data_IF_631612407833
#
_entry.id   IF_631612407833
#
_cell.length_a   1.000
_cell.length_b   1.000
_cell.length_c   1.000
_cell.angle_alpha   90.00
_cell.angle_beta   90.00
_cell.angle_gamma   90.00
#
_symmetry.space_group_name_H-M   'P 1'
#
loop_
_entity.id
_entity.type
_entity.pdbx_description
1 polymer ?
#
# COMPACT_ATOMS: atom_id res chain seq x y z
N UNK A 1 -20.62 30.26 -2.18
CA UNK A 1 -20.27 28.91 -1.02
C UNK A 1 -18.94 28.31 -1.64
N UNK A 2 -17.82 27.46 -1.44
CA UNK A 2 -17.25 26.44 -2.23
C UNK A 2 -17.95 25.15 -2.76
N UNK A 3 -17.60 25.35 -4.11
CA UNK A 3 -18.33 24.13 -4.83
C UNK A 3 -17.10 22.35 -4.74
N UNK A 4 -17.70 21.69 -4.29
CA UNK A 4 -16.96 20.28 -4.70
C UNK A 4 -17.83 19.82 -5.33
N UNK A 5 -16.76 18.81 -5.67
CA UNK A 5 -17.28 18.04 -6.92
C UNK A 5 -17.01 16.38 -6.04
N UNK A 6 -17.95 15.62 -6.68
CA UNK A 6 -18.38 14.42 -5.38
C UNK A 6 -18.12 13.06 -6.55
N UNK A 7 -17.73 11.90 -6.07
CA UNK A 7 -18.04 10.47 -6.00
C UNK A 7 -18.45 9.93 -5.53
N UNK A 8 -19.92 9.40 -5.60
CA UNK A 8 -20.08 8.21 -4.76
C UNK A 8 -21.11 7.25 -5.75
N UNK A 9 -21.40 6.01 -4.72
CA UNK A 9 -21.88 4.64 -4.98
C UNK A 9 -23.70 4.98 -4.09
N UNK A 10 -24.37 4.76 -5.49
CA UNK A 10 -25.94 4.17 -4.76
C UNK A 10 -25.30 3.05 -4.17
N UNK A 11 -27.23 2.37 -3.54
CA UNK A 11 -27.33 1.27 -3.10
C UNK A 11 -27.41 0.15 -4.00
N UNK A 12 -27.66 0.77 -5.25
CA UNK A 12 -27.50 -0.44 -6.58
C UNK A 12 -25.81 -0.10 -6.97
N UNK A 13 -25.38 -0.04 -6.46
CA UNK A 13 -23.72 0.07 -6.94
C UNK A 13 -23.46 1.09 -7.95
N UNK A 14 -24.24 1.73 -8.42
CA UNK A 14 -24.04 2.77 -9.52
C UNK A 14 -22.79 3.75 -9.14
N UNK A 15 -21.78 4.20 -9.81
CA UNK A 15 -21.36 5.44 -8.87
C UNK A 15 -21.75 6.67 -10.25
N UNK A 16 -21.63 7.43 -8.80
CA UNK A 16 -22.83 8.66 -9.85
C UNK A 16 -21.38 9.85 -9.31
N UNK A 17 -21.04 10.80 -10.58
CA UNK A 17 -20.01 12.22 -10.17
C UNK A 17 -21.18 13.12 -10.22
N UNK A 18 -20.55 14.45 -9.35
CA UNK A 18 -21.51 15.69 -9.14
C UNK A 18 -20.88 16.54 -8.85
N UNK A 19 -21.40 17.69 -8.87
CA UNK A 19 -20.64 18.60 -7.48
C UNK A 19 -21.70 18.92 -7.16
N UNK A 20 -21.69 20.00 -5.64
CA UNK A 20 -22.20 20.14 -4.50
C UNK A 20 -22.13 21.59 -4.34
N UNK A 21 -22.83 22.51 -4.05
CA UNK A 21 -22.16 23.74 -3.17
C UNK A 21 -22.49 23.66 -1.75
N UNK A 22 -21.19 23.36 -0.72
CA UNK A 22 -21.67 23.49 0.35
C UNK A 22 -20.46 24.49 1.29
N UNK A 23 -20.81 24.72 2.71
CA UNK A 23 -19.92 25.33 3.56
C UNK A 23 -18.56 25.06 3.46
N UNK A 24 -18.73 23.02 3.75
CA UNK A 24 -17.17 22.81 4.26
C UNK A 24 -17.20 21.61 3.29
N UNK A 25 -16.79 20.26 3.71
CA UNK A 25 -16.64 18.94 3.14
C UNK A 25 -17.45 18.11 3.49
N UNK A 26 -17.21 18.34 5.05
CA UNK A 26 -18.42 17.59 5.84
C UNK A 26 -19.71 17.87 6.03
N UNK A 27 -20.32 18.20 5.52
CA UNK A 27 -21.86 18.93 5.05
C UNK A 27 -21.78 18.60 3.77
N UNK A 28 -20.82 18.51 2.99
CA UNK A 28 -21.36 17.51 1.59
C UNK A 28 -21.48 16.14 1.74
N UNK A 29 -20.50 15.31 2.34
CA UNK A 29 -20.82 14.19 3.43
C UNK A 29 -22.16 13.90 3.70
N UNK A 30 -22.62 14.44 4.50
CA UNK A 30 -24.36 14.50 5.40
C UNK A 30 -24.90 14.57 4.63
N UNK A 31 -24.77 15.31 3.39
CA UNK A 31 -26.19 15.75 2.70
C UNK A 31 -26.12 14.65 1.82
N UNK A 32 -24.66 13.88 1.46
CA UNK A 32 -25.15 12.96 0.26
C UNK A 32 -25.31 11.47 0.99
N UNK A 33 -25.03 11.34 2.26
CA UNK A 33 -25.62 10.44 3.01
C UNK A 33 -27.41 10.55 3.06
N UNK A 34 -27.62 11.23 3.35
CA UNK A 34 -29.15 11.68 3.89
C UNK A 34 -29.81 11.40 2.01
N UNK A 35 -28.83 11.55 0.95
CA UNK A 35 -29.83 10.74 0.00
C UNK A 35 -29.49 9.27 -0.42
N UNK A 36 -29.02 8.64 0.13
CA UNK A 36 -28.53 6.88 0.17
C UNK A 36 -27.24 7.13 -0.80
N UNK A 37 -26.08 7.73 -0.68
CA UNK A 37 -25.04 8.21 -1.48
C UNK A 37 -24.02 7.74 -0.83
N UNK A 38 -23.03 6.51 -1.12
CA UNK A 38 -22.31 7.02 -0.05
C UNK A 38 -20.95 7.70 -0.87
N UNK A 39 -20.41 8.42 0.19
CA UNK A 39 -19.02 9.43 -1.03
C UNK A 39 -17.59 8.11 -1.33
N UNK A 40 -16.86 8.26 -2.13
CA UNK A 40 -15.90 7.37 -2.78
C UNK A 40 -14.67 9.07 -2.87
N UNK A 41 -14.99 9.92 -2.99
CA UNK A 41 -13.97 11.18 -3.33
C UNK A 41 -15.16 12.50 -3.20
N UNK A 42 -14.21 13.32 -2.58
CA UNK A 42 -14.64 14.47 -2.62
C UNK A 42 -13.50 15.50 -2.22
N UNK A 43 -13.60 16.42 -3.64
CA UNK A 43 -12.44 17.37 -3.77
C UNK A 43 -13.05 18.84 -4.60
N UNK A 44 -12.61 19.41 -3.36
CA UNK A 44 -12.98 20.95 -3.75
C UNK A 44 -12.19 21.61 -4.96
N UNK A 45 -13.47 22.13 -5.87
CA UNK A 45 -13.06 22.73 -7.06
C UNK A 45 -12.62 24.53 -6.94
N UNK A 46 -11.89 24.25 -7.51
CA UNK A 46 -10.84 25.71 -7.46
C UNK A 46 -10.89 26.25 -8.48
N UNK A 47 -11.89 27.94 -8.39
CA UNK A 47 -12.41 28.18 -9.59
C UNK A 47 -13.47 28.35 -10.71
N UNK A 48 -14.85 28.61 -9.85
CA UNK A 48 -15.67 29.36 -10.84
C UNK A 48 -16.27 30.03 -9.76
N UNK A 49 -15.97 31.24 -9.70
CA UNK A 49 -16.60 32.75 -9.11
C UNK A 49 -17.72 32.92 -10.28
N UNK A 50 -19.00 31.98 -10.02
CA UNK A 50 -20.20 32.61 -10.96
C UNK A 50 -20.79 33.98 -10.72
N UNK A 51 -20.08 35.25 -11.25
CA UNK A 51 -21.04 36.24 -10.60
C UNK A 51 -22.38 36.36 -10.35
N UNK A 52 -22.59 36.70 -9.42
CA UNK A 52 -24.22 36.96 -8.73
C UNK A 52 -24.32 38.92 -8.89
N UNK A 53 -25.45 38.73 -9.44
CA UNK A 53 -25.86 40.16 -9.92
C UNK A 53 -25.97 41.24 -9.07
N UNK A 54 -25.51 42.84 -8.74
CA UNK A 54 -25.94 43.72 -7.58
C UNK A 54 -27.50 43.62 -7.03
N UNK A 55 -26.92 43.68 -5.89
CA UNK A 55 -28.46 44.18 -5.49
C UNK A 55 -27.62 45.37 -4.32
N UNK A 56 -28.32 46.55 -4.28
CA UNK A 56 -27.66 47.69 -3.16
C UNK A 56 -27.75 47.59 -1.56
N UNK A 57 -27.19 48.18 -0.99
CA UNK A 57 -26.78 48.99 0.08
C UNK A 57 -28.09 48.61 1.05
N UNK A 58 -27.96 48.00 2.40
CA UNK A 58 -27.98 49.24 3.69
C UNK A 58 -26.59 48.85 4.26
N UNK A 59 -26.36 50.58 5.29
CA UNK A 59 -25.66 50.76 5.84
C UNK A 59 -25.94 50.22 7.12
N UNK A 60 -24.83 50.11 8.02
CA UNK A 60 -24.30 50.43 9.22
C UNK A 60 -24.51 48.60 10.31
N UNK A 61 -23.30 48.76 10.34
CA UNK A 61 -22.58 48.28 11.45
C UNK A 61 -21.33 49.00 11.90
N UNK A 62 -20.54 49.81 12.15
CA UNK A 62 -19.35 50.30 12.48
C UNK A 62 -19.07 49.64 14.04
N UNK A 63 -18.26 49.51 13.69
CA UNK A 63 -17.17 49.12 15.30
C UNK A 63 -16.29 47.68 15.63
N UNK A 64 -16.59 46.55 14.56
CA UNK A 64 -16.11 45.44 14.52
C UNK A 64 -14.89 45.18 13.86
N UNK A 65 -15.16 46.38 12.36
CA UNK A 65 -13.84 46.50 11.46
C UNK A 65 -13.22 47.09 11.94
N UNK A 66 -13.31 48.20 12.86
CA UNK A 66 -11.48 48.59 13.53
C UNK A 66 -10.71 47.50 14.22
N UNK A 67 -11.47 46.78 14.35
CA UNK A 67 -10.31 46.08 15.90
C UNK A 67 -9.29 44.53 14.83
N UNK A 68 -9.97 44.15 13.72
CA UNK A 68 -10.09 43.36 12.76
C UNK A 68 -9.23 43.84 12.03
N UNK A 69 -8.75 45.50 12.10
CA UNK A 69 -8.08 46.01 11.20
C UNK A 69 -6.35 46.22 11.73
N UNK A 70 -6.34 45.80 13.22
CA UNK A 70 -4.67 46.32 14.01
C UNK A 70 -4.20 44.59 14.08
N UNK A 71 -5.06 43.35 13.17
CA UNK A 71 -4.10 42.17 13.58
C UNK A 71 -3.89 42.09 11.94
N UNK A 72 -2.39 41.88 12.27
CA UNK A 72 -1.48 41.67 10.45
C UNK A 72 -2.18 40.78 9.45
N UNK A 73 -3.43 40.84 9.31
CA UNK A 73 -3.54 40.65 7.98
C UNK A 73 -3.03 41.36 6.51
N UNK A 74 -2.52 42.58 6.70
CA UNK A 74 -1.59 43.27 5.34
C UNK A 74 -0.43 41.85 5.04
N UNK A 75 0.36 41.07 6.23
CA UNK A 75 1.53 40.34 5.68
C UNK A 75 1.01 38.98 5.40
N UNK A 76 -0.18 38.48 5.52
CA UNK A 76 -1.04 37.22 4.75
C UNK A 76 -1.43 37.64 3.64
N UNK A 77 -2.42 38.42 3.11
CA UNK A 77 -2.39 39.05 1.80
C UNK A 77 -1.20 39.14 0.78
N UNK A 78 0.09 39.61 1.41
CA UNK A 78 0.82 40.07 0.34
C UNK A 78 1.33 38.64 0.28
N UNK A 79 1.58 37.74 1.10
CA UNK A 79 2.28 36.39 0.77
C UNK A 79 0.97 35.30 -0.26
N UNK A 80 0.09 35.88 -1.03
CA UNK A 80 -0.98 35.03 -1.60
C UNK A 80 -0.59 36.10 -3.17
N UNK A 81 -0.38 37.61 -3.18
CA UNK A 81 0.00 37.73 -4.86
C UNK A 81 1.67 38.03 -5.11
N UNK A 82 2.57 36.97 -4.26
CA UNK A 82 3.76 36.61 -5.36
C UNK A 82 3.40 35.30 -5.80
N UNK A 83 3.30 35.14 -7.02
CA UNK A 83 2.78 33.85 -7.56
C UNK A 83 3.80 32.90 -7.47
N UNK A 84 3.38 32.13 -7.12
CA UNK A 84 4.72 30.45 -6.72
C UNK A 84 5.39 30.59 -8.16
N UNK A 85 6.33 30.39 -7.52
CA UNK A 85 7.66 29.91 -8.77
C UNK A 85 7.26 28.70 -9.01
N UNK A 86 7.52 28.18 -10.83
CA UNK A 86 7.74 26.89 -10.90
C UNK A 86 7.57 25.81 -10.07
N UNK A 87 8.95 26.00 -9.62
CA UNK A 87 9.55 25.22 -8.18
C UNK A 87 8.37 24.82 -7.48
N UNK A 88 7.57 25.48 -6.97
CA UNK A 88 6.52 25.69 -5.80
C UNK A 88 5.33 25.32 -6.05
N UNK A 89 5.01 25.75 -7.24
CA UNK A 89 4.31 24.98 -8.45
C UNK A 89 4.31 23.45 -8.67
N UNK A 90 5.28 22.97 -8.74
CA UNK A 90 5.57 21.35 -8.79
C UNK A 90 5.34 21.06 -7.70
N UNK A 91 5.98 21.56 -6.55
CA UNK A 91 5.78 21.18 -5.18
C UNK A 91 4.96 21.34 -4.81
N UNK A 92 3.70 21.90 -5.15
CA UNK A 92 2.59 21.58 -4.20
C UNK A 92 1.16 20.85 -4.84
N UNK A 93 2.12 20.70 -6.55
CA UNK A 93 1.12 19.75 -7.30
C UNK A 93 1.69 18.14 -6.73
N UNK A 94 3.28 17.78 -6.11
CA UNK A 94 3.71 16.82 -6.12
C UNK A 94 2.62 16.42 -4.45
N UNK A 95 3.06 17.22 -4.02
CA UNK A 95 3.02 17.06 -2.28
C UNK A 95 0.94 16.78 -2.43
N UNK A 96 0.37 17.61 -3.23
CA UNK A 96 -1.37 17.55 -3.00
C UNK A 96 -1.57 15.86 -3.14
N UNK A 97 -0.95 14.97 -3.88
CA UNK A 97 -1.49 13.58 -3.62
C UNK A 97 -0.54 12.36 -2.59
N UNK A 98 0.20 13.22 -1.96
CA UNK A 98 1.19 12.57 -0.94
C UNK A 98 0.62 11.20 -0.62
N UNK A 99 0.93 9.89 -0.25
CA UNK A 99 0.08 8.64 0.08
C UNK A 99 0.44 8.95 1.33
N UNK A 100 -0.56 9.07 2.09
CA UNK A 100 -0.29 8.35 3.99
C UNK A 100 0.50 7.04 4.03
N UNK A 101 1.05 7.36 4.99
CA UNK A 101 2.01 5.76 5.23
C UNK A 101 1.68 5.17 6.42
N UNK A 102 1.70 3.84 7.17
CA UNK A 102 1.29 3.67 8.36
C UNK A 102 2.42 4.48 9.09
N UNK A 103 3.31 4.57 9.00
CA UNK A 103 4.61 5.96 9.56
C UNK A 103 3.95 6.69 9.93
N UNK A 104 3.29 7.75 9.00
CA UNK A 104 2.49 8.85 9.18
C UNK A 104 1.26 9.05 10.64
N UNK A 105 0.91 7.85 10.25
CA UNK A 105 -0.17 7.61 11.14
C UNK A 105 0.35 7.15 12.80
N UNK A 106 1.40 6.19 12.49
CA UNK A 106 2.24 5.54 14.25
C UNK A 106 2.44 7.37 14.21
N UNK A 107 3.50 7.79 14.33
CA UNK A 107 3.70 9.50 14.68
C UNK A 107 2.18 10.21 15.31
N UNK A 108 1.48 10.56 13.99
CA UNK A 108 -0.10 11.13 14.86
C UNK A 108 -0.49 10.55 15.93
N UNK A 109 -0.32 9.03 16.08
CA UNK A 109 -0.98 8.21 17.31
C UNK A 109 -0.03 8.34 18.25
N UNK A 110 1.00 8.34 18.54
CA UNK A 110 1.83 8.85 19.00
C UNK A 110 1.92 9.91 20.16
N UNK A 111 1.87 11.44 19.01
CA UNK A 111 1.69 12.85 19.63
C UNK A 111 0.56 12.75 20.22
N UNK A 112 -0.34 12.00 19.57
CA UNK A 112 -1.90 12.21 19.92
C UNK A 112 -2.02 11.45 21.30
N UNK A 113 -1.65 10.07 21.82
CA UNK A 113 -1.52 9.48 22.93
C UNK A 113 -0.75 10.87 24.01
N UNK A 114 0.77 11.19 23.69
CA UNK A 114 1.37 12.01 24.78
C UNK A 114 0.75 13.52 24.89
N UNK A 115 -0.18 13.87 24.02
CA UNK A 115 -1.28 15.05 24.57
C UNK A 115 -2.40 14.46 25.21
N UNK A 116 -3.25 13.20 25.06
CA UNK A 116 -3.98 12.94 25.67
C UNK A 116 -3.12 12.31 27.76
N UNK A 117 -1.92 12.03 27.62
CA UNK A 117 -1.44 11.30 29.07
C UNK A 117 -1.42 12.95 29.61
N UNK A 118 -1.08 14.30 28.95
CA UNK A 118 -0.96 14.99 29.64
C UNK A 118 -2.41 16.24 29.54
N UNK A 119 -3.58 15.16 29.72
CA UNK A 119 -5.04 15.63 29.73
C UNK A 119 -5.27 16.77 28.69
N UNK A 120 -5.09 16.93 27.71
CA UNK A 120 -5.72 18.19 26.64
C UNK A 120 -6.75 17.19 25.98
N UNK A 121 -7.63 17.93 25.69
CA UNK A 121 -8.87 17.81 24.87
C UNK A 121 -8.82 16.96 23.67
N UNK A 122 -9.44 16.60 23.14
CA UNK A 122 -9.23 15.72 21.59
C UNK A 122 -9.16 16.72 21.06
N UNK A 123 -10.20 17.73 21.03
CA UNK A 123 -10.11 19.31 19.79
C UNK A 123 -8.83 19.64 19.64
N UNK A 124 -8.36 20.31 20.97
CA UNK A 124 -6.32 20.81 21.74
C UNK A 124 -5.80 20.27 20.89
N UNK A 125 -5.69 19.43 21.39
CA UNK A 125 -4.36 17.84 21.14
C UNK A 125 -4.54 17.84 19.75
N UNK A 126 -5.83 17.48 18.45
CA UNK A 126 -5.41 17.33 17.37
C UNK A 126 -5.00 18.73 16.70
N UNK A 127 -5.49 20.25 17.17
CA UNK A 127 -5.36 21.42 16.39
C UNK A 127 -3.86 21.15 16.56
N UNK A 128 -3.15 21.15 18.02
CA UNK A 128 -1.82 20.94 18.00
C UNK A 128 -0.94 20.10 16.79
N UNK A 129 -1.23 18.60 16.55
CA UNK A 129 -0.86 17.96 15.93
C UNK A 129 -1.24 18.65 14.39
N UNK A 130 -1.86 18.81 13.74
CA UNK A 130 -2.40 19.37 12.20
C UNK A 130 -1.51 20.66 12.05
N UNK A 131 -0.75 21.06 12.95
CA UNK A 131 0.21 21.91 12.50
C UNK A 131 1.26 21.87 12.58
N UNK A 132 1.89 20.46 13.11
CA UNK A 132 3.18 19.92 12.96
C UNK A 132 3.45 18.74 12.19
N UNK A 133 1.94 18.84 11.02
CA UNK A 133 1.91 17.24 10.24
C UNK A 133 2.37 17.33 9.22
N UNK A 134 4.00 17.30 8.50
CA UNK A 134 4.23 17.40 7.46
C UNK A 134 3.57 17.15 5.90
N UNK A 135 2.73 16.00 5.84
CA UNK A 135 2.04 15.43 5.07
C UNK A 135 0.76 16.53 4.48
N UNK A 136 0.65 16.81 3.04
CA UNK A 136 -0.79 17.56 3.19
C UNK A 136 -1.96 16.80 2.97
N UNK A 137 -2.09 15.61 2.27
CA UNK A 137 -2.75 14.62 2.26
C UNK A 137 -3.46 14.64 3.98
N UNK A 138 -2.53 13.68 4.50
CA UNK A 138 -2.90 14.10 6.27
C UNK A 138 -3.16 14.67 6.73
N UNK A 139 -2.98 15.78 6.90
CA UNK A 139 -3.32 17.01 7.60
C UNK A 139 -4.85 17.43 6.93
N UNK A 140 -5.06 17.46 5.84
CA UNK A 140 -6.51 17.90 5.15
C UNK A 140 -7.72 16.72 5.87
N UNK A 141 -6.84 15.29 6.25
CA UNK A 141 -7.85 14.11 6.81
C UNK A 141 -7.63 14.55 8.25
N UNK A 142 -7.06 15.49 8.98
CA UNK A 142 -6.79 15.63 10.49
C UNK A 142 -7.88 16.67 10.28
N UNK A 143 -7.77 17.87 9.69
CA UNK A 143 -8.59 18.94 9.78
C UNK A 143 -10.08 18.31 9.24
N UNK A 144 -10.51 17.76 8.55
CA UNK A 144 -11.69 17.27 8.73
C UNK A 144 -12.46 16.41 9.88
N UNK A 145 -11.49 15.73 10.15
CA UNK A 145 -11.37 14.71 11.59
C UNK A 145 -11.51 16.05 12.93
N UNK A 146 -11.32 16.83 12.85
CA UNK A 146 -11.11 18.23 13.67
C UNK A 146 -12.55 18.97 13.54
N UNK A 147 -12.99 19.13 12.09
CA UNK A 147 -14.34 20.07 12.42
C UNK A 147 -15.33 18.70 12.54
N UNK A 148 -15.33 17.95 11.84
CA UNK A 148 -16.08 16.79 12.51
C UNK A 148 -16.47 17.18 14.29
N UNK A 149 -15.25 16.68 15.03
CA UNK A 149 -15.49 16.94 16.51
C UNK A 149 -16.23 18.15 17.34
N UNK A 150 -15.54 19.21 16.10
CA UNK A 150 -16.16 20.54 16.39
C UNK A 150 -17.69 20.51 16.48
N UNK A 151 -18.36 19.62 15.61
CA UNK A 151 -19.45 19.75 15.17
C UNK A 151 -20.16 18.72 16.16
N UNK A 152 -19.39 17.99 17.07
CA UNK A 152 -20.14 17.21 18.05
C UNK A 152 -20.50 16.19 17.74
N UNK A 153 -19.88 15.13 16.45
CA UNK A 153 -19.73 14.42 15.90
C UNK A 153 -18.20 13.38 16.63
N UNK A 154 -18.66 11.82 16.88
CA UNK A 154 -17.23 11.39 17.50
C UNK A 154 -16.41 11.07 16.51
N UNK A 155 -15.39 11.05 16.69
CA UNK A 155 -13.93 10.53 16.09
C UNK A 155 -13.69 9.85 15.23
N UNK A 156 -14.00 8.75 16.23
CA UNK A 156 -14.17 7.29 15.04
C UNK A 156 -15.23 7.05 13.87
N UNK A 157 -16.51 8.07 14.20
CA UNK A 157 -17.51 8.41 13.09
C UNK A 157 -16.47 8.51 12.01
N UNK A 158 -15.94 10.09 12.16
CA UNK A 158 -15.40 11.20 10.90
C UNK A 158 -14.21 10.15 10.45
N UNK A 159 -13.09 9.18 11.57
CA UNK A 159 -12.24 8.02 10.95
C UNK A 159 -13.04 7.12 9.98
N UNK A 160 -14.13 6.55 10.25
CA UNK A 160 -14.24 5.32 9.16
C UNK A 160 -14.64 5.94 7.51
N UNK A 161 -14.92 7.06 7.44
CA UNK A 161 -14.74 8.08 5.93
C UNK A 161 -13.59 7.80 5.34
N UNK A 162 -12.33 7.57 6.18
CA UNK A 162 -10.96 7.35 5.66
C UNK A 162 -10.64 6.28 6.09
N UNK A 163 -11.75 5.06 5.75
CA UNK A 163 -11.12 3.89 6.18
C UNK A 163 -10.11 2.49 5.80
N UNK A 164 -9.48 3.92 4.05
CA UNK A 164 -8.50 3.46 3.15
C UNK A 164 -7.14 3.64 3.66
N UNK A 165 -6.90 4.60 5.28
CA UNK A 165 -6.31 5.47 5.60
C UNK A 165 -5.78 4.92 7.03
N UNK A 166 -7.23 4.97 8.10
CA UNK A 166 -7.00 4.27 9.28
C UNK A 166 -7.57 3.00 9.49
N UNK A 167 -6.89 1.84 9.41
CA UNK A 167 -7.06 0.53 9.70
C UNK A 167 -8.05 0.18 10.63
N UNK A 168 -9.34 -0.52 10.47
CA UNK A 168 -10.89 -0.90 10.69
C UNK A 168 -10.51 -0.88 12.45
N UNK A 169 -9.22 -2.01 12.90
CA UNK A 169 -9.23 -1.87 14.02
C UNK A 169 -8.59 -0.89 15.04
N UNK A 170 -7.73 -0.18 13.97
CA UNK A 170 -7.47 1.48 14.71
C UNK A 170 -8.54 2.53 15.22
N UNK A 171 -9.31 2.48 14.03
CA UNK A 171 -10.65 2.82 14.10
C UNK A 171 -11.70 2.04 15.68
N UNK A 172 -11.95 0.99 15.64
CA UNK A 172 -12.53 0.33 16.91
C UNK A 172 -11.68 0.32 18.26
N UNK A 173 -10.52 0.69 18.19
CA UNK A 173 -9.38 1.29 19.32
C UNK A 173 -9.96 2.54 19.65
N UNK A 174 -10.01 3.60 19.02
CA UNK A 174 -10.73 4.74 19.20
C UNK A 174 -12.01 4.87 19.96
N UNK A 175 -12.74 4.07 18.78
CA UNK A 175 -14.37 3.99 19.62
C UNK A 175 -14.40 3.11 20.72
N UNK A 176 -13.85 3.00 20.99
CA UNK A 176 -13.67 1.96 22.56
C UNK A 176 -13.10 2.72 23.63
N UNK A 177 -11.93 3.91 23.14
CA UNK A 177 -11.70 4.90 24.36
C UNK A 177 -12.50 6.08 24.18
N UNK A 178 -13.00 5.90 23.27
CA UNK A 178 -13.92 7.60 23.20
C UNK A 178 -15.25 7.56 23.66
N UNK A 179 -15.75 5.57 24.09
CA UNK A 179 -17.17 5.80 24.57
C UNK A 179 -17.22 5.37 25.97
N UNK A 180 -15.78 4.61 25.76
CA UNK A 180 -15.67 4.48 27.57
C UNK A 180 -14.59 5.69 28.48
N UNK A 181 -14.58 6.43 27.51
CA UNK A 181 -13.31 8.07 28.07
C UNK A 181 -12.45 7.18 28.37
N UNK A 182 -11.84 6.22 28.32
CA UNK A 182 -10.15 5.39 28.48
C UNK A 182 -9.36 5.63 26.96
N UNK A 183 -9.13 6.50 26.96
CA UNK A 183 -8.77 6.56 25.04
C UNK A 183 -7.29 6.66 25.51
N UNK A 184 -6.34 7.38 26.57
CA UNK A 184 -5.36 7.04 27.04
C UNK A 184 -5.05 5.83 26.55
N UNK A 185 -5.55 4.77 27.33
CA UNK A 185 -4.98 3.00 27.06
C UNK A 185 -5.47 2.91 25.90
N UNK A 186 -6.51 3.30 24.73
CA UNK A 186 -6.79 2.90 23.98
C UNK A 186 -5.91 3.12 22.71
N UNK A 187 -4.93 4.31 22.70
CA UNK A 187 -3.88 5.09 21.97
C UNK A 187 -2.21 4.72 22.14
N UNK A 188 -2.61 4.27 23.73
CA UNK A 188 -1.33 3.32 24.22
C UNK A 188 -1.44 1.47 23.00
N UNK A 189 -2.76 1.12 23.08
CA UNK A 189 -2.91 0.02 22.50
C UNK A 189 -2.74 -0.04 20.61
N UNK A 190 -3.20 1.44 20.76
CA UNK A 190 -3.12 1.89 19.13
C UNK A 190 -1.65 1.91 18.38
N UNK A 191 -0.90 2.25 19.33
CA UNK A 191 0.57 3.02 18.75
C UNK A 191 1.33 1.61 18.88
N UNK A 192 1.10 0.54 20.12
CA UNK A 192 1.95 -0.58 20.20
C UNK A 192 1.67 -1.29 18.20
N UNK A 193 0.17 -1.70 18.57
CA UNK A 193 -0.15 -2.08 17.20
C UNK A 193 0.39 -1.43 15.72
N UNK A 194 0.46 -0.04 15.92
CA UNK A 194 1.01 0.63 14.58
C UNK A 194 2.45 0.36 14.67
N UNK A 195 3.36 0.13 15.52
CA UNK A 195 4.97 0.14 15.96
C UNK A 195 5.35 -1.68 15.31
N UNK A 196 4.12 -2.19 15.45
CA UNK A 196 4.36 -3.66 15.64
C UNK A 196 4.17 -3.98 13.93
N UNK A 197 3.11 -3.18 13.40
CA UNK A 197 2.76 -3.14 11.68
C UNK A 197 4.25 -2.64 11.06
N UNK A 198 4.33 -1.50 11.37
CA UNK A 198 5.71 -0.82 10.70
C UNK A 198 7.01 -0.84 10.97
N UNK A 199 7.31 -1.86 11.83
CA UNK A 199 8.35 -2.71 12.11
C UNK A 199 8.36 -3.80 11.22
N UNK A 200 7.30 -4.67 11.05
CA UNK A 200 7.09 -5.68 10.39
C UNK A 200 6.93 -5.27 8.48
N UNK A 201 6.69 -4.23 8.43
CA UNK A 201 6.42 -3.37 7.28
C UNK A 201 8.13 -2.89 6.87
N UNK A 202 9.38 -2.82 7.46
CA UNK A 202 10.70 -2.26 7.41
C UNK A 202 11.18 -3.93 7.25
N UNK A 203 10.98 -4.54 8.20
CA UNK A 203 11.85 -5.88 8.06
C UNK A 203 11.61 -6.30 6.48
N UNK A 204 10.18 -6.44 6.42
CA UNK A 204 9.98 -7.00 4.75
C UNK A 204 10.49 -6.34 3.54
N UNK A 205 10.37 -4.73 4.07
CA UNK A 205 11.17 -4.00 2.87
C UNK A 205 12.46 -4.27 2.72
N UNK A 206 13.02 -4.40 3.73
CA UNK A 206 14.65 -4.39 3.71
C UNK A 206 14.95 -5.84 3.76
N UNK A 207 14.14 -6.37 3.52
CA UNK A 207 14.36 -8.34 2.60
C UNK A 207 14.29 -7.75 0.86
N UNK A 208 13.35 -7.22 0.78
CA UNK A 208 12.84 -7.63 -0.56
C UNK A 208 13.75 -6.77 -1.76
N UNK A 209 14.33 -5.03 -0.71
CA UNK A 209 14.23 -4.12 -1.99
C UNK A 209 15.18 -4.66 -2.58
N UNK A 210 16.36 -5.13 -1.57
CA UNK A 210 18.20 -4.98 -2.12
C UNK A 210 18.29 -6.26 -3.58
N UNK A 211 17.43 -6.81 -3.17
CA UNK A 211 16.77 -8.34 -3.84
C UNK A 211 16.18 -8.01 -5.46
N UNK A 212 15.37 -7.44 -5.28
CA UNK A 212 14.74 -6.90 -6.75
C UNK A 212 15.51 -5.64 -7.41
N UNK A 213 16.48 -4.93 -6.14
CA UNK A 213 17.36 -3.84 -7.58
C UNK A 213 18.55 -4.89 -8.24
N UNK A 214 18.56 -6.13 -7.55
CA UNK A 214 20.04 -6.92 -7.65
C UNK A 214 19.49 -7.35 -9.37
N UNK A 215 17.97 -8.13 -9.29
CA UNK A 215 17.25 -8.42 -10.47
C UNK A 215 17.26 -7.62 -11.51
N UNK A 216 16.68 -6.21 -10.98
CA UNK A 216 16.20 -5.32 -12.53
C UNK A 216 18.16 -5.03 -12.74
N UNK A 217 18.87 -5.08 -12.00
CA UNK A 217 20.28 -4.39 -12.38
C UNK A 217 21.05 -5.51 -13.89
N UNK A 218 20.78 -7.02 -12.99
CA UNK A 218 21.11 -8.61 -13.90
C UNK A 218 20.34 -8.21 -15.43
N UNK A 219 18.81 -7.72 -15.26
CA UNK A 219 17.88 -7.71 -16.47
C UNK A 219 18.89 -6.30 -17.41
N UNK A 220 18.86 -5.14 -16.92
CA UNK A 220 19.41 -4.08 -17.67
C UNK A 220 21.02 -4.39 -18.35
N UNK A 221 21.58 -5.34 -17.75
CA UNK A 221 22.96 -5.23 -18.10
C UNK A 221 22.88 -6.45 -19.00
N UNK A 222 21.65 -7.81 -19.01
CA UNK A 222 21.54 -8.46 -19.71
C UNK A 222 20.90 -7.74 -21.39
N UNK A 223 20.08 -6.84 -21.32
CA UNK A 223 19.81 -6.04 -22.54
C UNK A 223 20.88 -4.97 -22.78
N UNK A 224 21.40 -4.16 -22.02
CA UNK A 224 22.56 -3.32 -22.33
C UNK A 224 24.26 -4.13 -22.90
N UNK A 225 24.38 -5.98 -22.33
CA UNK A 225 25.53 -6.34 -23.31
C UNK A 225 25.18 -6.77 -24.27
N UNK A 226 23.61 -7.22 -24.81
CA UNK A 226 23.47 -7.90 -26.01
C UNK A 226 23.38 -6.88 -26.95
N UNK A 227 22.61 -6.14 -26.97
CA UNK A 227 22.73 -4.38 -27.50
C UNK A 227 24.26 -4.11 -27.92
N UNK A 228 24.97 -3.62 -27.04
CA UNK A 228 26.13 -3.33 -27.33
C UNK A 228 27.44 -4.62 -27.78
N UNK A 229 27.46 -6.08 -27.02
CA UNK A 229 28.17 -6.97 -27.48
C UNK A 229 27.90 -7.88 -28.64
N UNK A 230 26.79 -7.53 -29.53
CA UNK A 230 26.68 -8.49 -30.48
C UNK A 230 27.10 -7.68 -31.61
N UNK A 231 27.14 -6.31 -32.05
CA UNK A 231 27.52 -5.56 -33.07
C UNK A 231 28.93 -5.70 -32.79
N UNK A 232 29.72 -5.58 -31.52
CA UNK A 232 31.45 -5.72 -31.51
C UNK A 232 31.52 -7.32 -31.49
N UNK A 233 31.16 -7.94 -32.13
CA UNK A 233 31.47 -9.51 -32.09
C UNK A 233 31.62 -9.60 -33.89
N UNK A 234 30.62 -8.79 -34.18
CA UNK A 234 30.44 -8.84 -35.44
C UNK A 234 31.23 -8.22 -36.70
N UNK A 235 31.93 -6.83 -36.05
CA UNK A 235 32.74 -5.96 -36.53
C UNK A 235 33.63 -6.98 -36.54
N UNK A 236 34.47 -7.58 -35.33
CA UNK A 236 35.66 -8.87 -35.24
C UNK A 236 35.49 -9.87 -36.50
N UNK A 237 34.30 -10.40 -36.70
CA UNK A 237 33.95 -11.52 -37.49
C UNK A 237 34.44 -10.30 -38.98
N UNK A 238 33.89 -9.39 -39.29
CA UNK A 238 34.15 -8.68 -40.90
C UNK A 238 35.46 -8.46 -41.19
N UNK A 239 35.86 -7.99 -40.13
CA UNK A 239 37.59 -7.23 -40.36
C UNK A 239 38.53 -8.50 -40.51
N UNK A 240 38.22 -9.72 -39.69
CA UNK A 240 38.84 -11.14 -40.50
C UNK A 240 38.85 -11.48 -41.43
N UNK A 241 37.77 -11.12 -42.61
CA UNK A 241 37.48 -11.06 -44.00
C UNK A 241 37.09 -12.91 -44.28
N UNK A 242 36.57 -13.29 -42.82
CA UNK A 242 36.64 -15.12 -42.87
C UNK A 242 35.04 -15.42 -43.60
N UNK A 243 34.80 -16.19 -44.31
CA UNK A 243 33.85 -16.51 -44.46
C UNK A 243 33.10 -17.86 -43.51
N UNK A 244 34.00 -17.54 -41.79
CA UNK A 244 33.41 -17.89 -40.55
C UNK A 244 31.98 -17.02 -40.13
N UNK A 245 31.08 -18.10 -40.30
CA UNK A 245 29.60 -17.72 -39.58
C UNK A 245 29.49 -17.70 -37.97
N UNK A 246 29.03 -16.78 -37.55
CA UNK A 246 28.66 -16.87 -36.16
C UNK A 246 28.04 -17.97 -35.89
N UNK A 247 28.66 -18.34 -34.53
CA UNK A 247 27.61 -19.60 -33.68
C UNK A 247 26.38 -19.11 -33.69
N UNK A 248 25.34 -20.22 -33.72
CA UNK A 248 23.88 -20.70 -33.79
C UNK A 248 23.53 -20.11 -32.42
N UNK A 249 24.24 -19.93 -31.55
CA UNK A 249 23.48 -19.33 -30.54
C UNK A 249 23.75 -17.91 -30.43
N UNK A 250 24.76 -17.11 -31.23
CA UNK A 250 24.54 -15.79 -31.34
C UNK A 250 23.66 -15.43 -32.37
N UNK A 251 23.72 -16.47 -33.34
CA UNK A 251 22.69 -15.99 -34.61
C UNK A 251 20.97 -16.19 -34.29
N UNK A 252 20.61 -16.50 -33.58
CA UNK A 252 19.89 -16.67 -32.71
C UNK A 252 19.47 -15.48 -31.70
N UNK A 253 20.32 -15.35 -30.77
CA UNK A 253 19.87 -13.78 -30.44
C UNK A 253 20.10 -12.72 -31.01
N UNK A 254 20.78 -12.74 -32.15
CA UNK A 254 20.98 -11.40 -33.01
C UNK A 254 19.78 -11.46 -33.35
N UNK A 255 18.77 -12.38 -34.21
CA UNK A 255 17.72 -12.40 -34.75
C UNK A 255 16.59 -12.28 -33.78
N UNK A 256 16.61 -12.88 -32.60
CA UNK A 256 15.87 -12.18 -31.59
C UNK A 256 15.67 -10.76 -31.26
N UNK A 257 17.03 -10.05 -30.80
CA UNK A 257 16.96 -8.87 -30.62
C UNK A 257 16.59 -7.63 -32.27
N UNK A 258 17.22 -8.06 -32.70
CA UNK A 258 16.57 -7.49 -34.19
C UNK A 258 14.97 -7.52 -34.55
N UNK A 259 14.04 -8.61 -34.41
CA UNK A 259 13.16 -8.75 -34.61
C UNK A 259 12.36 -7.89 -33.22
N UNK A 260 13.14 -7.69 -32.39
CA UNK A 260 12.35 -7.02 -30.97
C UNK A 260 12.92 -5.58 -31.59
N UNK A 261 13.70 -5.23 -32.08
CA UNK A 261 14.01 -3.48 -32.52
C UNK A 261 13.22 -3.25 -33.63
N UNK A 262 13.15 -4.41 -34.42
CA UNK A 262 12.36 -3.82 -35.77
C UNK A 262 10.68 -3.86 -35.52
N UNK A 263 10.13 -4.68 -35.10
CA UNK A 263 8.87 -4.63 -34.24
C UNK A 263 8.57 -4.56 -32.80
N UNK A 264 9.15 -3.36 -32.37
CA UNK A 264 9.23 -3.06 -31.15
C UNK A 264 7.76 -2.56 -30.53
N UNK A 265 7.04 -1.87 -31.42
CA UNK A 265 5.84 -1.93 -31.17
C UNK A 265 4.74 -3.44 -30.64
N UNK A 266 5.07 -3.73 -31.59
CA UNK A 266 4.11 -5.57 -31.33
C UNK A 266 4.53 -6.06 -29.77
N UNK A 267 5.89 -6.30 -29.88
CA UNK A 267 6.21 -6.95 -28.31
C UNK A 267 5.69 -5.66 -27.25
N UNK A 268 5.43 -4.67 -27.30
CA UNK A 268 4.75 -3.74 -26.53
C UNK A 268 3.52 -3.74 -26.53
N UNK A 269 2.54 -3.47 -27.60
CA UNK A 269 1.55 -3.80 -27.55
C UNK A 269 1.21 -4.37 -26.86
N UNK A 270 1.77 -6.18 -27.23
CA UNK A 270 1.37 -7.25 -26.34
C UNK A 270 1.40 -7.44 -24.92
N UNK A 271 2.84 -6.81 -24.47
CA UNK A 271 2.97 -6.62 -23.06
C UNK A 271 1.87 -5.34 -23.05
N UNK A 272 1.60 -4.85 -22.93
CA UNK A 272 0.26 -4.07 -22.77
C UNK A 272 -0.62 -4.32 -22.49
N UNK A 273 -1.66 -5.38 -23.58
CA UNK A 273 -2.46 -5.74 -24.05
C UNK A 273 -2.42 -7.10 -22.66
N UNK A 274 -1.37 -7.55 -22.83
CA UNK A 274 -1.31 -8.94 -21.31
C UNK A 274 -1.58 -8.25 -19.93
N UNK A 275 -0.45 -7.35 -19.80
CA UNK A 275 -0.91 -6.50 -18.50
C UNK A 275 -2.40 -6.26 -18.51
N UNK A 276 -2.92 -5.86 -18.92
CA UNK A 276 -4.20 -4.89 -18.99
C UNK A 276 -5.22 -6.14 -19.07
N UNK A 277 -5.63 -7.27 -19.80
CA UNK A 277 -6.32 -8.42 -19.86
C UNK A 277 -5.78 -9.21 -18.17
N UNK A 278 -4.24 -9.22 -17.74
CA UNK A 278 -4.00 -9.70 -16.40
C UNK A 278 -5.02 -8.91 -15.22
N UNK A 279 -4.69 -7.27 -15.37
CA UNK A 279 -5.75 -6.71 -14.82
C UNK A 279 -6.51 -6.33 -14.77
N UNK A 280 -7.63 -6.88 -15.52
CA UNK A 280 -8.68 -7.25 -16.27
C UNK A 280 -9.20 -8.57 -15.55
N UNK A 281 -8.40 -9.84 -15.39
CA UNK A 281 -9.11 -10.80 -15.20
C UNK A 281 -8.72 -11.22 -13.75
N UNK A 282 -7.77 -10.26 -12.11
CA UNK A 282 -7.64 -10.30 -11.33
C UNK A 282 -8.67 -9.38 -11.03
N UNK A 283 -9.49 -8.50 -11.96
CA UNK A 283 -10.76 -7.36 -11.12
C UNK A 283 -11.86 -8.57 -11.13
N UNK A 284 -11.80 -9.93 -11.76
CA UNK A 284 -12.85 -10.16 -11.37
C UNK A 284 -12.82 -11.14 -10.24
N UNK A 285 -14.34 -11.64 -9.80
CA UNK A 285 -14.23 -12.53 -8.68
C UNK A 285 -13.66 -13.53 -8.69
N UNK A 286 -13.75 -14.83 -9.60
CA UNK A 286 -13.10 -15.71 -9.52
C UNK A 286 -11.30 -15.08 -9.89
N UNK A 287 -10.90 -14.54 -11.14
CA UNK A 287 -9.67 -14.02 -10.98
C UNK A 287 -9.24 -13.34 -9.54
N UNK A 288 -9.72 -12.79 -8.70
CA UNK A 288 -9.02 -12.18 -7.51
C UNK A 288 -9.09 -13.03 -6.62
N UNK A 289 -10.03 -14.23 -6.15
CA UNK A 289 -9.83 -15.39 -5.15
C UNK A 289 -8.51 -15.85 -6.09
N UNK A 290 -8.38 -16.41 -7.11
CA UNK A 290 -7.28 -17.30 -7.62
C UNK A 290 -5.60 -16.24 -7.46
N UNK A 291 -5.72 -15.26 -7.71
CA UNK A 291 -4.81 -14.48 -7.61
C UNK A 291 -4.64 -14.23 -6.20
N UNK A 292 -5.30 -14.26 -5.11
CA UNK A 292 -4.83 -14.38 -3.54
C UNK A 292 -4.37 -15.88 -3.15
N UNK A 293 -4.84 -16.74 -4.01
CA UNK A 293 -5.00 -18.23 -3.97
C UNK A 293 -3.19 -18.58 -4.09
N UNK A 294 -2.68 -17.62 -5.26
CA UNK A 294 -1.50 -18.05 -5.70
C UNK A 294 -0.47 -17.16 -4.81
N UNK A 295 -0.88 -16.34 -4.37
CA UNK A 295 -0.06 -15.17 -3.52
C UNK A 295 0.33 -16.44 -2.29
N UNK A 296 -0.50 -17.00 -1.64
CA UNK A 296 -0.10 -18.13 -0.75
C UNK A 296 0.26 -19.32 -1.28
N UNK A 297 0.38 -19.26 -2.10
CA UNK A 297 0.86 -20.93 -2.70
C UNK A 297 2.07 -20.69 -3.38
N UNK A 298 2.40 -19.33 -3.49
CA UNK A 298 3.78 -19.14 -3.92
C UNK A 298 5.25 -19.32 -3.66
N UNK A 299 6.09 -20.15 -4.57
CA UNK A 299 7.11 -20.72 -3.64
C UNK A 299 7.73 -19.51 -2.53
N UNK A 300 8.49 -19.85 -1.73
CA UNK A 300 8.70 -19.14 -0.65
C UNK A 300 8.76 -17.80 0.18
N UNK A 301 7.88 -17.20 -0.87
CA UNK A 301 7.00 -16.01 -0.33
C UNK A 301 5.39 -16.30 0.22
N UNK A 302 5.07 -17.31 -0.24
CA UNK A 302 3.68 -17.48 0.51
C UNK A 302 3.40 -17.77 1.91
N UNK A 303 4.13 -19.00 2.44
CA UNK A 303 4.36 -18.96 3.99
C UNK A 303 4.07 -17.30 4.63
N UNK A 304 5.13 -16.85 3.75
CA UNK A 304 5.24 -15.34 4.69
C UNK A 304 4.12 -14.48 4.65
N UNK A 305 3.54 -14.52 3.40
CA UNK A 305 2.39 -13.70 3.22
C UNK A 305 1.21 -14.51 4.23
N UNK A 306 1.00 -15.44 3.97
CA UNK A 306 0.09 -15.92 4.93
C UNK A 306 0.23 -15.86 6.50
N UNK A 307 1.47 -16.60 6.76
CA UNK A 307 1.40 -15.61 8.23
C UNK A 307 1.38 -14.40 8.61
N UNK A 308 2.20 -13.45 7.93
CA UNK A 308 1.63 -12.07 8.04
C UNK A 308 0.07 -11.91 8.06
N UNK A 309 -0.79 -12.39 7.26
CA UNK A 309 -1.92 -11.94 6.76
C UNK A 309 -2.94 -12.68 8.27
N UNK A 310 -2.78 -14.04 8.73
CA UNK A 310 -3.14 -14.61 9.85
C UNK A 310 -2.98 -14.02 10.92
N UNK A 311 -1.67 -13.54 11.40
CA UNK A 311 -0.88 -12.90 12.71
C UNK A 311 -1.86 -11.61 12.95
N UNK A 312 -2.15 -10.54 11.91
CA UNK A 312 -2.41 -9.72 11.93
C UNK A 312 -4.51 -9.67 12.59
N UNK A 313 -4.50 -10.77 11.77
CA UNK A 313 -5.90 -11.06 11.81
C UNK A 313 -6.31 -11.39 13.61
N UNK A 314 -5.11 -12.55 13.83
CA UNK A 314 -5.41 -12.96 15.22
C UNK A 314 -5.18 -11.63 16.13
N UNK A 315 -3.92 -10.81 15.95
CA UNK A 315 -3.91 -9.58 17.23
C UNK A 315 -5.03 -8.98 16.92
N UNK A 316 -5.71 -8.75 16.16
CA UNK A 316 -6.95 -7.82 16.27
C UNK A 316 -7.88 -8.79 16.72
N UNK A 317 -8.28 -10.07 16.87
CA UNK A 317 -9.10 -11.20 17.55
C UNK A 317 -8.93 -11.04 18.80
N UNK A 318 -7.34 -10.94 19.32
CA UNK A 318 -6.99 -10.51 20.63
C UNK A 318 -7.63 -9.55 21.57
N UNK A 319 -7.69 -8.72 20.62
CA UNK A 319 -7.40 -7.41 21.17
C UNK A 319 -9.07 -6.98 21.53
N UNK A 320 -9.72 -7.66 20.41
CA UNK A 320 -11.34 -7.85 21.13
C UNK A 320 -11.78 -8.29 21.94
N UNK A 321 -11.63 -9.67 21.99
CA UNK A 321 -11.49 -10.51 23.20
C UNK A 321 -10.84 -9.97 24.72
N UNK A 322 -9.89 -9.43 24.61
CA UNK A 322 -8.95 -8.91 25.81
C UNK A 322 -10.13 -7.41 25.93
N UNK A 323 -10.95 -6.64 25.37
CA UNK A 323 -11.96 -5.80 25.35
C UNK A 323 -13.38 -6.37 25.99
N UNK A 324 -13.56 -7.49 26.02
CA UNK A 324 -14.62 -8.20 26.34
C UNK A 324 -15.80 -8.49 25.09
N UNK A 325 -15.12 -8.30 23.77
CA UNK A 325 -16.09 -8.96 23.35
C UNK A 325 -16.08 -10.62 22.91
N UNK A 326 -17.59 -11.07 22.59
CA UNK A 326 -17.81 -11.81 22.09
C UNK A 326 -17.09 -12.62 21.23
N UNK A 327 -16.54 -13.96 21.15
CA UNK A 327 -15.94 -14.83 20.10
C UNK A 327 -16.28 -13.90 18.43
N UNK A 328 -18.07 -14.42 17.75
CA UNK A 328 -18.36 -14.13 17.04
C UNK A 328 -18.16 -12.73 16.74
N UNK A 329 -18.46 -11.99 17.76
CA UNK A 329 -18.74 -10.52 17.30
C UNK A 329 -16.66 -10.28 16.95
N UNK A 330 -15.95 -10.12 17.65
CA UNK A 330 -14.44 -10.76 17.95
C UNK A 330 -14.30 -11.10 16.23
N UNK A 331 -14.58 -12.20 15.37
CA UNK A 331 -14.48 -13.02 14.51
C UNK A 331 -14.99 -12.11 13.32
N UNK A 332 -16.19 -11.17 13.57
CA UNK A 332 -16.63 -10.22 12.46
C UNK A 332 -16.18 -9.00 12.41
N UNK A 333 -15.58 -8.56 13.81
CA UNK A 333 -14.79 -7.37 13.00
C UNK A 333 -13.39 -7.03 12.80
N UNK A 334 -12.89 -8.52 13.23
CA UNK A 334 -11.69 -9.21 12.92
C UNK A 334 -11.04 -9.10 11.82
N UNK A 335 -12.28 -9.89 10.59
CA UNK A 335 -12.00 -10.19 9.47
C UNK A 335 -12.19 -9.25 8.48
N UNK A 336 -12.13 -7.69 8.89
CA UNK A 336 -11.67 -6.56 8.32
C UNK A 336 -10.52 -6.29 8.31
N UNK A 337 -9.74 -6.86 8.86
CA UNK A 337 -8.17 -6.54 8.96
C UNK A 337 -7.85 -7.21 7.91
N UNK A 338 -8.11 -8.37 7.31
CA UNK A 338 -7.88 -9.33 6.44
C UNK A 338 -8.28 -8.84 4.74
N UNK A 339 -7.23 -8.55 4.33
CA UNK A 339 -7.04 -7.77 2.62
C UNK A 339 -7.00 -9.33 1.53
N UNK A 340 -6.90 -10.59 1.91
CA UNK A 340 -7.02 -11.59 0.91
C UNK A 340 -8.30 -12.55 1.29
N UNK A 341 -8.69 -12.79 -0.09
CA UNK A 341 -10.00 -13.43 -0.20
C UNK A 341 -10.42 -14.65 0.34
N UNK A 342 -8.79 -15.31 0.17
CA UNK A 342 -8.74 -16.88 0.35
C UNK A 342 -8.64 -17.16 2.42
N UNK A 343 -8.26 -16.08 2.79
CA UNK A 343 -8.20 -16.22 4.52
C UNK A 343 -10.09 -15.58 4.69
N UNK A 344 -10.26 -14.49 4.38
CA UNK A 344 -11.80 -13.61 4.68
C UNK A 344 -12.39 -14.99 4.41
N UNK A 345 -12.51 -15.87 2.86
CA UNK A 345 -13.96 -16.64 3.29
C UNK A 345 -13.37 -17.68 4.07
N UNK A 346 -12.39 -18.59 4.83
CA UNK A 346 -12.52 -19.32 5.71
C UNK A 346 -12.78 -18.90 7.18
N UNK A 347 -12.88 -17.46 7.12
CA UNK A 347 -13.13 -16.73 8.79
C UNK A 347 -14.94 -16.49 8.39
N UNK A 348 -15.11 -16.28 7.37
CA UNK A 348 -16.49 -16.03 6.76
C UNK A 348 -16.96 -17.24 7.22
N UNK A 349 -16.60 -18.74 6.58
CA UNK A 349 -16.68 -19.82 7.30
C UNK A 349 -16.87 -20.21 8.71
N UNK A 350 -15.86 -19.63 9.34
CA UNK A 350 -15.86 -20.12 10.62
C UNK A 350 -17.26 -19.09 11.76
N UNK A 351 -17.14 -17.87 11.32
CA UNK A 351 -18.24 -17.28 11.49
C UNK A 351 -19.75 -17.92 11.39
N UNK A 352 -19.92 -18.70 10.24
CA UNK A 352 -21.26 -19.25 10.02
C UNK A 352 -21.43 -20.42 10.81
N UNK A 353 -20.46 -21.38 10.98
CA UNK A 353 -20.11 -22.76 11.80
C UNK A 353 -20.69 -21.85 13.18
N UNK A 354 -19.93 -20.86 13.80
CA UNK A 354 -20.74 -20.16 15.38
C UNK A 354 -22.32 -20.43 15.35
N UNK A 355 -22.74 -19.48 14.32
CA UNK A 355 -23.61 -19.42 14.00
C UNK A 355 -25.04 -20.62 13.97
N UNK A 356 -24.27 -21.89 13.51
CA UNK A 356 -24.81 -23.17 12.97
C UNK A 356 -24.23 -24.03 14.65
N UNK A 357 -23.44 -23.54 15.43
CA UNK A 357 -23.17 -24.27 16.71
C UNK A 357 -22.20 -25.13 16.33
N UNK A 358 -21.42 -24.83 15.70
CA UNK A 358 -20.40 -26.02 15.45
C UNK A 358 -18.64 -25.43 15.34
N UNK A 359 -17.90 -26.04 15.46
CA UNK A 359 -16.36 -25.22 15.48
C UNK A 359 -16.20 -24.25 14.71
N UNK A 360 -15.96 -23.09 14.61
CA UNK A 360 -15.47 -22.14 14.38
C UNK A 360 -13.53 -22.23 14.02
N UNK A 361 -12.99 -23.06 14.35
CA UNK A 361 -11.63 -24.05 14.38
C UNK A 361 -11.63 -24.45 13.04
N UNK A 362 -12.57 -25.17 12.95
CA UNK A 362 -12.65 -26.47 11.71
C UNK A 362 -12.39 -25.82 10.26
N UNK A 363 -12.39 -24.59 9.68
CA UNK A 363 -12.29 -24.38 8.73
C UNK A 363 -10.72 -24.09 8.35
N UNK A 364 -10.34 -23.20 9.62
CA UNK A 364 -8.83 -23.08 9.64
C UNK A 364 -8.27 -24.77 9.50
N UNK A 365 -8.69 -25.35 10.18
CA UNK A 365 -7.49 -27.28 9.65
C UNK A 365 -7.67 -27.07 8.41
N UNK A 366 -8.94 -27.54 7.97
CA UNK A 366 -9.37 -27.81 6.68
C UNK A 366 -8.75 -27.00 5.69
N UNK A 367 -8.40 -26.13 5.97
CA UNK A 367 -7.90 -25.29 4.79
C UNK A 367 -6.34 -25.45 4.56
N UNK A 368 -5.75 -26.27 5.61
CA UNK A 368 -4.47 -26.67 5.49
C UNK A 368 -3.26 -25.87 4.80
N UNK A 369 -4.15 -24.10 5.40
CA UNK A 369 -3.14 -23.11 5.21
C UNK A 369 -2.25 -23.00 6.80
N UNK A 370 -3.36 -23.19 7.59
CA UNK A 370 -3.02 -23.37 8.92
C UNK A 370 -1.86 -24.54 9.91
N UNK A 371 -0.98 -24.35 10.62
CA UNK A 371 -0.27 -25.25 10.65
C UNK A 371 -1.19 -26.10 12.14
N UNK A 372 -0.68 -27.11 12.66
CA UNK A 372 -1.67 -28.36 13.12
C UNK A 372 -1.56 -27.58 15.18
N UNK A 373 -0.80 -27.11 15.00
CA UNK A 373 0.06 -25.97 16.44
C UNK A 373 -0.80 -25.04 16.57
N UNK A 374 -1.49 -24.21 15.62
CA UNK A 374 -2.06 -22.94 15.38
C UNK A 374 -3.26 -23.50 15.81
N UNK A 375 -4.18 -24.57 15.35
CA UNK A 375 -5.28 -25.07 15.46
C UNK A 375 -5.81 -25.64 17.22
N UNK A 376 -4.72 -26.19 17.19
CA UNK A 376 -4.47 -27.12 18.36
C UNK A 376 -4.48 -26.52 20.18
N UNK A 377 -3.43 -25.33 20.05
CA UNK A 377 -3.58 -23.89 20.86
C UNK A 377 -5.16 -23.49 20.56
N UNK A 378 -5.86 -23.12 19.74
CA UNK A 378 -7.27 -22.59 19.41
C UNK A 378 -8.16 -23.58 20.19
N UNK A 379 -7.82 -24.47 20.09
CA UNK A 379 -9.23 -25.73 20.53
C UNK A 379 -8.43 -25.62 22.34
N UNK A 380 -7.28 -25.73 22.52
CA UNK A 380 -7.14 -25.59 24.09
C UNK A 380 -7.90 -24.50 25.09
N UNK A 381 -6.99 -23.27 23.80
CA UNK A 381 -7.85 -21.75 24.67
C UNK A 381 -9.30 -22.30 24.97
N UNK A 382 -9.93 -22.67 23.74
CA UNK A 382 -11.22 -22.37 24.36
C UNK A 382 -12.07 -23.76 25.28
N UNK A 383 -11.17 -24.66 25.90
CA UNK A 383 -11.56 -25.02 26.93
C UNK A 383 -11.03 -24.73 28.31
N UNK A 384 -10.48 -23.44 27.71
CA UNK A 384 -9.29 -23.04 29.35
C UNK A 384 -9.80 -21.31 29.73
N UNK A 385 -8.56 -20.46 29.24
CA UNK A 385 -8.94 -19.24 28.38
C UNK A 385 -8.28 -19.00 27.01
N UNK A 386 -9.03 -18.20 26.49
CA UNK A 386 -9.10 -17.70 24.88
C UNK A 386 -8.06 -16.63 25.09
N UNK A 387 -8.46 -16.29 25.49
CA UNK A 387 -7.48 -14.43 25.65
C UNK A 387 -5.96 -14.73 25.97
N UNK A 388 -5.81 -15.56 27.22
CA UNK A 388 -4.42 -16.06 27.28
C UNK A 388 -3.86 -17.09 26.34
N UNK A 389 -4.47 -17.56 25.62
CA UNK A 389 -4.19 -18.39 24.81
C UNK A 389 -3.63 -17.57 23.34
N UNK A 390 -4.53 -17.33 22.79
CA UNK A 390 -4.68 -16.03 21.85
C UNK A 390 -3.60 -15.09 22.00
N UNK A 391 -2.74 -15.03 23.17
CA UNK A 391 -1.71 -13.85 23.43
C UNK A 391 -0.56 -14.76 23.27
N UNK A 392 -0.47 -15.88 23.59
CA UNK A 392 0.78 -16.69 23.00
C UNK A 392 0.74 -17.24 21.57
N UNK A 393 -0.45 -17.38 21.42
CA UNK A 393 -0.53 -17.76 19.73
C UNK A 393 0.34 -16.64 19.05
N UNK A 394 0.12 -15.50 19.15
CA UNK A 394 0.21 -14.72 18.97
C UNK A 394 1.57 -14.09 18.70
N UNK A 395 2.52 -14.45 20.12
CA UNK A 395 3.82 -14.21 20.32
C UNK A 395 4.65 -15.41 19.46
N UNK A 396 3.80 -16.81 19.67
CA UNK A 396 4.38 -17.41 18.33
C UNK A 396 4.32 -17.41 17.09
N UNK A 397 3.81 -16.86 16.50
CA UNK A 397 3.37 -16.19 15.25
C UNK A 397 4.32 -15.48 14.70
N UNK A 398 4.65 -14.43 15.54
CA UNK A 398 5.74 -13.06 15.81
C UNK A 398 7.02 -13.91 15.36
N UNK A 399 7.65 -14.91 15.83
CA UNK A 399 8.83 -15.78 16.31
C UNK A 399 8.31 -16.63 14.84
N UNK A 400 7.29 -17.46 14.41
CA UNK A 400 7.36 -18.34 12.93
C UNK A 400 7.69 -17.38 11.89
N UNK A 401 7.13 -16.28 11.53
CA UNK A 401 7.10 -14.79 10.97
C UNK A 401 8.75 -14.84 10.81
N UNK A 402 9.78 -14.63 11.83
CA UNK A 402 10.56 -14.47 11.33
C UNK A 402 11.86 -15.32 11.37
N UNK A 403 11.36 -16.74 12.04
CA UNK A 403 12.21 -17.96 11.16
C UNK A 403 11.65 -17.82 9.85
N UNK A 404 10.79 -17.75 9.20
CA UNK A 404 10.16 -18.13 8.01
C UNK A 404 11.17 -16.25 6.83
N UNK A 405 11.17 -15.34 7.92
CA UNK A 405 12.00 -14.26 6.92
C UNK A 405 13.57 -14.65 7.15
N UNK A 406 14.14 -15.14 8.24
CA UNK A 406 15.48 -16.01 8.52
C UNK A 406 16.19 -16.74 6.90
N UNK A 407 15.05 -17.67 7.07
CA UNK A 407 15.17 -18.80 6.07
C UNK A 407 15.39 -17.98 4.61
N UNK A 408 14.23 -17.25 4.38
CA UNK A 408 14.00 -16.89 3.12
C UNK A 408 15.29 -15.69 2.64
N UNK A 409 15.44 -14.86 4.18
CA UNK A 409 17.47 -14.23 3.84
C UNK A 409 18.73 -15.24 3.45
N UNK A 410 18.16 -16.69 4.11
CA UNK A 410 19.72 -17.63 3.50
C UNK A 410 19.54 -18.22 2.19
N UNK A 411 18.10 -18.09 1.83
CA UNK A 411 18.17 -18.68 0.29
C UNK A 411 18.37 -17.40 -0.76
N UNK A 412 17.99 -16.64 -0.81
CA UNK A 412 18.19 -15.03 -1.54
C UNK A 412 19.23 -15.34 -2.03
N UNK A 413 20.40 -15.22 -1.30
CA UNK A 413 21.71 -14.89 -2.16
C UNK A 413 22.61 -15.88 -2.93
N UNK A 414 21.78 -17.29 -2.49
CA UNK A 414 21.60 -18.68 -3.50
C UNK A 414 21.11 -18.43 -5.04
N UNK A 415 19.95 -17.95 -4.70
CA UNK A 415 19.14 -17.55 -5.89
C UNK A 415 19.58 -16.37 -6.45
N UNK A 416 20.14 -15.59 -6.33
CA UNK A 416 20.50 -14.16 -6.75
C UNK A 416 22.30 -14.77 -7.40
N UNK A 417 23.09 -16.12 -7.07
CA UNK A 417 24.24 -16.42 -7.05
C UNK A 417 24.01 -17.66 -8.51
N UNK A 418 22.70 -18.16 -8.76
CA UNK A 418 22.72 -18.64 -9.44
C UNK A 418 22.27 -18.14 -10.85
N UNK A 419 21.35 -17.26 -10.61
CA UNK A 419 20.92 -16.14 -11.96
C UNK A 419 21.86 -15.57 -12.17
N UNK A 420 22.82 -15.00 -11.16
CA UNK A 420 24.04 -14.49 -11.98
C UNK A 420 24.72 -15.23 -12.43
N UNK A 421 25.34 -16.59 -12.35
CA UNK A 421 25.62 -17.46 -13.00
C UNK A 421 25.09 -17.82 -14.09
N UNK A 422 23.74 -17.84 -14.55
CA UNK A 422 23.09 -18.06 -15.87
C UNK A 422 23.45 -16.47 -16.76
N UNK A 423 23.26 -15.58 -16.25
CA UNK A 423 23.43 -14.43 -17.14
C UNK A 423 25.21 -14.35 -17.83
N UNK A 424 25.56 -14.73 -16.66
CA UNK A 424 27.47 -15.25 -17.05
C UNK A 424 27.65 -16.46 -18.18
N UNK A 425 27.08 -17.67 -17.78
CA UNK A 425 27.05 -18.41 -18.98
C UNK A 425 26.57 -17.89 -20.43
N UNK A 426 25.55 -16.92 -20.48
CA UNK A 426 25.06 -16.52 -21.32
C UNK A 426 25.97 -15.52 -21.75
N UNK A 427 26.70 -14.78 -21.33
CA UNK A 427 27.93 -14.05 -21.89
C UNK A 427 28.86 -14.90 -22.52
N UNK A 428 29.59 -15.64 -21.84
CA UNK A 428 30.58 -16.51 -22.36
C UNK A 428 29.86 -16.85 -23.38
N UNK A 429 28.93 -17.59 -24.25
CA UNK A 429 28.15 -18.17 -25.04
C UNK A 429 28.28 -17.67 -26.25
N UNK A 430 27.42 -16.27 -25.69
CA UNK A 430 27.19 -15.35 -26.76
C UNK A 430 28.29 -14.32 -27.45
N UNK A 431 28.99 -13.76 -26.29
CA UNK A 431 30.29 -13.11 -26.51
C UNK A 431 31.13 -13.36 -26.44
N UNK A 432 31.63 -14.03 -25.54
CA UNK A 432 32.69 -14.81 -25.20
C UNK A 432 33.66 -16.01 -26.69
N UNK A 433 32.64 -16.53 -26.23
CA UNK A 433 32.88 -17.91 -27.49
C UNK A 433 32.88 -17.40 -28.66
N UNK A 434 32.24 -16.28 -29.35
CA UNK A 434 32.21 -16.09 -30.98
C UNK A 434 34.10 -15.23 -31.24
N UNK A 435 34.11 -14.59 -30.06
CA UNK A 435 35.04 -13.35 -29.83
C UNK A 435 36.65 -14.05 -30.04
N UNK A 436 36.61 -15.52 -29.18
CA UNK A 436 37.65 -16.40 -28.94
C UNK A 436 37.59 -17.73 -30.22
N UNK A 437 36.62 -17.74 -30.70
CA UNK A 437 36.99 -18.68 -32.20
C UNK A 437 37.73 -17.78 -32.91
N UNK A 438 37.24 -16.47 -33.47
CA UNK A 438 38.17 -15.58 -34.41
C UNK A 438 39.69 -15.81 -34.05
N UNK A 439 39.47 -15.22 -32.78
CA UNK A 439 41.62 -14.74 -32.51
C UNK A 439 42.27 -16.14 -32.38
N UNK A 440 41.42 -17.37 -32.23
CA UNK A 440 42.09 -18.40 -32.36
C UNK A 440 42.11 -19.25 -33.99
N UNK A 441 41.23 -18.75 -34.56
CA UNK A 441 41.13 -19.10 -36.07
C UNK A 441 42.33 -18.21 -36.58
N UNK A 442 42.68 -17.36 -36.26
CA UNK A 442 43.86 -16.25 -36.80
C UNK A 442 44.98 -16.86 -36.30
N UNK A 443 45.01 -17.06 -34.90
CA UNK A 443 46.50 -17.71 -34.32
C UNK A 443 46.88 -19.20 -35.01
N UNK A 444 45.91 -19.88 -35.44
CA UNK A 444 45.98 -21.07 -36.30
C UNK A 444 46.47 -21.10 -37.67
N UNK A 445 46.30 -19.82 -37.94
CA UNK A 445 46.55 -19.49 -39.75
C UNK A 445 47.56 -18.86 -39.83
N UNK A 446 48.34 -17.98 -38.92
CA UNK A 446 49.62 -17.62 -38.59
C UNK A 446 50.23 -18.09 -38.17
N UNK A 447 50.15 -19.02 -37.50
CA UNK A 447 51.48 -20.66 -36.97
C UNK A 447 51.24 -21.40 -38.02
N UNK A 448 50.61 -21.73 -38.91
CA UNK A 448 50.43 -22.14 -40.05
C UNK A 448 50.74 -21.60 -41.22
N UNK A 449 51.50 -20.31 -41.36
CA UNK A 449 52.66 -19.54 -42.27
C UNK A 449 51.72 -19.10 -43.71
N UNK A 450 50.72 -19.54 -43.60
CA UNK A 450 49.44 -18.92 -45.00
C UNK A 450 48.87 -17.79 -44.99
#
# INVERSE_FOLDING_TARGET
MPVFAYRAVTESGLVVKNKIEETNKHSVVKRLKRNNLMPISIVPVRGVILSSKKQKKRKNVSDISQIMKNVNTANIMQRETKGFTLKEKIMITLNANQKVTTRDLLIFTENFYLLKKANFNNIHALSTIIQSTDNWTFRGILEDILAGLEAGENMYTTMEYYSNIFPYIYINMIKVGELSGSMEQSLQQAVKYLEDSDDLNKRVRKMVIPNVALIVLLLILLVVGTKFGIPVVEGVYQSVGSSAQLPAATLWFKHVVETVEQYWVVPTITIIAGVAGLIYYINTPKGKYNFHLFKYKMPIFGELNYAIDFSRFMKAMLLNLQNGMRIQDSLEVAKNVVSNYVLLSIIETAINNIIMGTSWIEPFEKSGLSSSMITEMLKIGMQTDLAEMMEKLVEYMEMDIEQIMQKIMAIMPQIIQALVGVVLVFFVLVILVPALQVYMGNFLFDAAGV
#
